data_IF_068542915440
#
_entry.id   IF_068542915440
#
_cell.length_a   1.000
_cell.length_b   1.000
_cell.length_c   1.000
_cell.angle_alpha   90.00
_cell.angle_beta   90.00
_cell.angle_gamma   90.00
#
_symmetry.space_group_name_H-M   'P 1'
#
loop_
_entity.id
_entity.type
_entity.pdbx_description
1 polymer ?
#
# COMPACT_ATOMS: atom_id res chain seq x y z
N UNK A 1 -9.16 -8.05 3.79
CA UNK A 1 -9.66 -7.37 2.07
C UNK A 1 -8.22 -7.31 1.59
N UNK A 2 -8.35 -7.25 0.13
CA UNK A 2 -7.07 -7.09 -0.61
C UNK A 2 -6.49 -5.74 -0.79
N UNK A 3 -5.32 -5.45 -0.78
CA UNK A 3 -4.85 -3.74 -0.69
C UNK A 3 -3.74 -4.20 -1.86
N UNK A 4 -4.09 -3.57 -3.57
CA UNK A 4 -3.56 -3.02 -4.57
C UNK A 4 -2.77 -2.07 -4.37
N UNK A 5 -1.72 -2.10 -5.00
CA UNK A 5 -1.08 -1.20 -5.58
C UNK A 5 -0.24 -0.26 -4.71
N UNK A 6 -0.98 0.77 -3.52
CA UNK A 6 -0.97 1.46 -2.59
C UNK A 6 -0.77 0.81 -1.35
N UNK A 7 0.30 0.68 -0.52
CA UNK A 7 0.21 -0.47 0.44
C UNK A 7 0.49 0.68 1.83
N UNK A 8 -0.35 0.59 2.51
CA UNK A 8 0.54 1.34 4.15
C UNK A 8 0.77 0.24 5.07
N UNK A 9 2.03 1.05 5.18
CA UNK A 9 3.31 -0.06 5.87
C UNK A 9 3.78 0.59 7.28
N UNK A 10 3.91 -0.17 8.28
CA UNK A 10 3.93 0.08 9.57
C UNK A 10 5.20 -0.71 9.80
N UNK A 11 5.91 -0.69 10.93
CA UNK A 11 7.56 -1.57 11.05
C UNK A 11 6.82 -2.28 13.04
N UNK A 12 7.09 -2.88 12.87
CA UNK A 12 6.98 -4.12 14.07
C UNK A 12 8.63 -4.38 14.69
N UNK A 13 8.97 -3.36 16.05
CA UNK A 13 9.82 -3.42 16.60
C UNK A 13 9.88 -4.75 17.28
N UNK A 14 10.24 -5.84 17.86
CA UNK A 14 10.59 -6.45 18.84
C UNK A 14 12.28 -7.74 18.37
N UNK A 15 12.41 -7.67 16.99
CA UNK A 15 13.84 -8.43 16.55
C UNK A 15 14.05 -8.48 15.34
N UNK A 16 13.14 -8.62 14.54
CA UNK A 16 13.13 -8.89 13.03
C UNK A 16 12.62 -7.47 12.49
N UNK A 17 13.23 -7.10 11.39
CA UNK A 17 12.38 -6.02 9.93
C UNK A 17 11.36 -6.61 9.62
N UNK A 18 9.83 -7.04 10.24
CA UNK A 18 8.98 -7.11 9.67
C UNK A 18 8.36 -6.08 9.48
N UNK A 19 7.35 -5.87 8.20
CA UNK A 19 6.47 -4.71 7.82
C UNK A 19 4.98 -5.71 7.67
N UNK A 20 4.27 -4.59 8.30
CA UNK A 20 2.60 -4.79 8.78
C UNK A 20 2.07 -4.44 7.14
N UNK A 21 1.53 -4.85 6.50
CA UNK A 21 0.41 -3.93 5.43
C UNK A 21 -0.65 -3.64 5.66
N UNK A 22 -1.17 -2.69 5.63
CA UNK A 22 -2.96 -2.22 5.72
C UNK A 22 -3.37 -1.51 5.01
N UNK A 23 -4.67 -2.01 4.85
CA UNK A 23 -5.39 -0.79 3.65
C UNK A 23 -6.14 0.94 4.08
N UNK A 24 -5.93 1.47 3.46
CA UNK A 24 -5.80 2.93 4.07
C UNK A 24 -6.92 3.08 5.15
N UNK A 25 -8.31 2.49 4.98
CA UNK A 25 -9.01 2.69 5.93
C UNK A 25 -8.66 1.93 7.54
N UNK A 26 -7.67 1.22 7.74
CA UNK A 26 -7.22 0.59 8.64
C UNK A 26 -6.11 1.09 9.18
N UNK A 27 -5.04 1.84 7.99
CA UNK A 27 -4.42 2.79 8.52
C UNK A 27 -4.81 4.08 9.18
N UNK A 28 -5.85 4.57 8.56
CA UNK A 28 -6.90 6.21 9.53
C UNK A 28 -7.39 5.37 10.57
N UNK A 29 -7.80 4.21 10.97
CA UNK A 29 -8.13 3.90 12.35
C UNK A 29 -7.31 4.17 13.32
N UNK A 30 -5.66 3.59 13.13
CA UNK A 30 -4.95 3.55 13.47
C UNK A 30 -3.74 4.96 13.96
N UNK A 31 -3.82 5.69 12.92
CA UNK A 31 -3.42 7.29 12.99
C UNK A 31 -4.12 7.98 11.59
N UNK A 32 -5.59 9.03 12.83
CA UNK A 32 -6.16 10.12 11.00
C UNK A 32 -5.11 10.43 10.32
N UNK A 33 -3.58 10.89 10.97
CA UNK A 33 -2.71 11.72 9.99
C UNK A 33 -1.42 10.38 9.11
N UNK A 34 -1.96 8.95 9.66
CA UNK A 34 -0.92 8.39 8.51
C UNK A 34 0.24 8.43 9.30
N UNK A 35 0.64 8.80 10.94
CA UNK A 35 1.83 9.06 11.42
C UNK A 35 2.47 7.69 11.81
N UNK A 36 3.75 7.62 11.22
CA UNK A 36 4.32 5.76 11.50
C UNK A 36 4.24 5.25 9.92
N UNK A 37 3.42 5.62 8.94
CA UNK A 37 3.28 5.16 8.43
C UNK A 37 4.10 5.31 6.99
N UNK A 38 4.47 4.28 6.03
CA UNK A 38 5.29 4.80 4.73
C UNK A 38 3.89 3.51 4.14
N UNK A 39 3.82 4.50 3.03
CA UNK A 39 3.34 4.09 1.83
C UNK A 39 4.24 4.17 0.23
N UNK A 40 3.91 2.66 0.16
CA UNK A 40 4.49 2.09 -1.05
C UNK A 40 3.36 1.87 -2.28
N UNK A 41 4.16 1.91 -3.08
CA UNK A 41 3.39 2.26 -4.66
C UNK A 41 4.26 0.93 -5.19
N UNK A 42 3.29 -0.18 -5.44
CA UNK A 42 3.89 -1.28 -6.49
C UNK A 42 3.90 -1.34 -7.63
N UNK A 43 2.93 -0.77 -8.32
CA UNK A 43 3.39 -0.64 -10.19
C UNK A 43 3.26 1.26 -10.10
N UNK A 44 4.33 1.40 -11.54
CA UNK A 44 4.38 3.03 -11.65
C UNK A 44 2.82 3.13 -12.72
N UNK A 45 2.00 3.98 -11.95
CA UNK A 45 0.52 4.50 -12.44
C UNK A 45 0.41 4.48 -14.32
N UNK A 46 1.76 4.26 -15.14
CA UNK A 46 1.78 4.62 -16.56
C UNK A 46 1.88 3.07 -16.79
N UNK A 47 2.13 2.27 -16.06
CA UNK A 47 2.85 0.80 -16.31
C UNK A 47 0.96 -0.10 -16.31
N UNK A 48 0.57 0.66 -15.31
CA UNK A 48 -1.19 0.41 -14.76
C UNK A 48 -2.14 1.15 -16.32
N UNK A 49 -1.99 2.40 -16.56
CA UNK A 49 -2.54 2.74 -17.50
C UNK A 49 -2.49 2.00 -19.13
N UNK A 50 -1.12 2.12 -19.63
CA UNK A 50 -0.51 1.46 -20.41
C UNK A 50 -1.22 -0.19 -20.62
N UNK A 51 -1.42 -1.29 -19.60
CA UNK A 51 -2.02 -2.50 -19.32
C UNK A 51 -3.01 -2.57 -19.44
N UNK A 52 -4.27 -1.02 -19.35
CA UNK A 52 -5.40 -1.09 -19.74
C UNK A 52 -5.72 -0.47 -20.29
N UNK A 53 -5.20 0.45 -21.33
CA UNK A 53 -5.17 0.80 -22.91
C UNK A 53 -5.03 -0.90 -23.74
N UNK A 54 -4.32 -1.26 -23.52
CA UNK A 54 -3.73 -2.72 -24.30
C UNK A 54 -5.08 -4.05 -24.13
N UNK A 55 -5.76 -3.90 -22.75
CA UNK A 55 -6.89 -4.90 -22.71
C UNK A 55 -8.03 -4.30 -23.76
N UNK A 56 -7.61 -4.87 -25.04
CA UNK A 56 -8.94 -5.14 -25.79
C UNK A 56 -9.68 -6.50 -26.25
N UNK A 57 -10.75 -6.61 -26.78
CA UNK A 57 -11.69 -8.33 -26.75
C UNK A 57 -10.68 -8.28 -27.57
#
# INVERSE_FOLDING_TARGET
>A
VEVFDLLFVTSESNSRKTYVVHCQDCARKISTNLENFVVLEQYKMEDLMQVYDQFTL
#
